data_IF_635004445736
#
_entry.id   IF_635004445736
#
_cell.length_a   1.000
_cell.length_b   1.000
_cell.length_c   1.000
_cell.angle_alpha   90.00
_cell.angle_beta   90.00
_cell.angle_gamma   90.00
#
_symmetry.space_group_name_H-M   'P 1'
#
loop_
_entity.id
_entity.type
_entity.pdbx_description
1 polymer ?
#
# COMPACT_ATOMS: atom_id res chain seq x y z
N UNK A 1 18.65 -3.04 -18.76
CA UNK A 1 19.15 -1.78 -19.40
C UNK A 1 18.26 -0.48 -18.65
N UNK A 2 18.57 0.16 -18.49
CA UNK A 2 17.98 1.53 -17.45
C UNK A 2 17.37 2.29 -19.00
N UNK A 3 16.04 2.24 -18.87
CA UNK A 3 15.42 2.93 -20.26
C UNK A 3 15.84 4.42 -20.18
N UNK A 4 15.96 4.78 -21.39
CA UNK A 4 16.25 6.27 -21.68
C UNK A 4 15.41 7.37 -22.97
N UNK A 5 14.77 8.06 -22.93
CA UNK A 5 14.50 8.72 -23.49
C UNK A 5 14.83 10.10 -23.95
N UNK A 6 14.72 11.12 -25.10
CA UNK A 6 14.77 12.53 -25.17
C UNK A 6 13.28 13.27 -25.37
N UNK A 7 13.48 14.23 -24.13
CA UNK A 7 11.76 14.53 -24.30
C UNK A 7 12.00 16.17 -24.82
N UNK A 8 10.96 16.53 -25.23
CA UNK A 8 10.81 18.11 -25.44
C UNK A 8 10.40 18.67 -24.26
N UNK A 9 10.62 20.09 -24.36
CA UNK A 9 10.17 21.01 -23.13
C UNK A 9 8.91 21.60 -23.94
N UNK A 10 7.60 21.39 -23.99
CA UNK A 10 6.73 22.76 -24.10
C UNK A 10 6.95 23.86 -23.21
N UNK A 11 5.75 24.76 -24.03
CA UNK A 11 5.79 26.08 -23.57
C UNK A 11 5.40 26.43 -22.59
N UNK A 12 5.27 25.63 -21.63
CA UNK A 12 5.07 26.12 -19.99
C UNK A 12 6.18 25.02 -18.98
N UNK A 13 6.97 24.92 -19.54
CA UNK A 13 7.90 24.14 -18.85
C UNK A 13 7.60 22.74 -18.68
N UNK A 14 6.83 22.22 -19.63
CA UNK A 14 5.62 20.45 -19.31
C UNK A 14 6.74 19.72 -19.97
N UNK A 15 7.21 18.78 -19.68
CA UNK A 15 7.46 17.36 -20.03
C UNK A 15 6.52 16.31 -20.34
N UNK A 16 6.92 15.68 -21.17
CA UNK A 16 5.63 14.45 -21.68
C UNK A 16 6.48 13.13 -20.67
N UNK A 17 6.13 12.47 -20.06
CA UNK A 17 6.74 11.26 -19.35
C UNK A 17 6.61 9.99 -20.28
N UNK A 18 7.43 8.78 -21.02
CA UNK A 18 6.76 8.18 -21.80
C UNK A 18 5.92 6.86 -20.44
N UNK A 19 4.71 6.26 -20.92
CA UNK A 19 4.02 5.48 -19.97
C UNK A 19 4.85 4.20 -19.54
N UNK A 20 5.85 3.62 -20.16
CA UNK A 20 6.40 2.83 -19.52
C UNK A 20 7.82 3.30 -18.11
N UNK A 21 7.80 4.97 -18.41
CA UNK A 21 8.68 5.21 -17.08
C UNK A 21 7.46 5.80 -15.78
N UNK A 22 6.24 5.54 -16.13
CA UNK A 22 5.45 5.93 -15.34
C UNK A 22 4.72 4.85 -14.55
N UNK A 23 4.93 4.46 -13.06
CA UNK A 23 4.49 3.48 -12.53
C UNK A 23 2.93 3.25 -12.67
N UNK A 24 2.35 2.31 -12.51
CA UNK A 24 0.56 2.32 -12.48
C UNK A 24 0.22 3.18 -11.22
N UNK A 25 -1.10 4.11 -11.57
CA UNK A 25 -1.79 4.56 -10.07
C UNK A 25 -0.93 5.51 -9.92
N UNK A 26 0.32 5.98 -10.42
CA UNK A 26 1.12 7.33 -10.05
C UNK A 26 -0.12 8.39 -10.43
N UNK A 27 -0.53 9.43 -9.56
CA UNK A 27 -1.22 10.55 -10.00
C UNK A 27 -0.54 11.66 -9.12
N UNK A 28 0.58 11.59 -8.81
CA UNK A 28 1.90 12.72 -8.69
C UNK A 28 3.01 12.56 -8.85
N UNK A 29 4.57 13.69 -8.36
CA UNK A 29 5.48 13.05 -8.34
C UNK A 29 6.16 13.91 -7.44
N UNK A 30 6.47 13.64 -6.48
CA UNK A 30 7.86 14.33 -5.82
C UNK A 30 8.99 14.79 -6.84
N UNK A 31 9.25 16.08 -6.59
CA UNK A 31 10.51 16.89 -7.87
C UNK A 31 11.54 17.44 -6.82
N UNK A 32 12.68 16.66 -7.02
CA UNK A 32 13.52 17.00 -5.91
C UNK A 32 14.81 17.63 -6.84
N UNK A 33 15.81 18.69 -6.92
CA UNK A 33 16.62 19.09 -7.45
C UNK A 33 17.88 18.59 -7.15
N UNK A 34 18.59 17.56 -7.34
CA UNK A 34 19.88 17.44 -7.14
C UNK A 34 21.23 18.30 -7.17
N UNK A 35 22.03 18.35 -6.16
CA UNK A 35 23.67 19.41 -6.52
C UNK A 35 24.22 19.07 -7.81
N UNK A 36 23.96 18.23 -8.19
CA UNK A 36 24.84 17.38 -9.54
C UNK A 36 23.59 18.30 -10.75
N UNK A 37 22.60 18.89 -10.33
CA UNK A 37 21.78 19.61 -11.62
C UNK A 37 20.56 18.48 -12.18
N UNK A 38 20.73 17.66 -11.28
CA UNK A 38 19.72 16.31 -11.99
C UNK A 38 18.56 16.89 -11.13
N UNK A 39 17.40 16.37 -12.10
CA UNK A 39 16.00 16.26 -11.57
C UNK A 39 15.83 14.83 -11.26
N UNK A 40 15.18 14.57 -9.99
CA UNK A 40 14.57 13.53 -9.47
C UNK A 40 13.36 13.04 -9.53
N UNK A 41 12.55 12.52 -10.06
CA UNK A 41 11.22 12.14 -9.89
C UNK A 41 10.60 11.43 -9.32
N UNK A 42 10.13 11.24 -7.60
CA UNK A 42 9.73 10.03 -7.06
C UNK A 42 8.38 10.04 -7.46
N UNK A 43 7.82 8.84 -8.26
CA UNK A 43 6.51 8.47 -8.53
C UNK A 43 5.79 8.64 -7.08
N UNK A 44 4.65 9.76 -6.81
CA UNK A 44 3.73 9.30 -5.69
C UNK A 44 2.04 8.72 -5.92
N UNK A 45 1.62 8.04 -4.95
CA UNK A 45 0.00 7.88 -4.99
C UNK A 45 -0.77 8.34 -3.80
N UNK A 46 -1.31 9.71 -4.50
CA UNK A 46 -2.78 9.75 -3.37
C UNK A 46 -3.65 8.44 -2.97
N UNK A 47 -3.75 8.64 -1.29
CA UNK A 47 -4.91 7.67 -0.98
C UNK A 47 -5.81 8.42 -0.43
N UNK A 48 -6.97 8.30 -0.41
CA UNK A 48 -8.01 8.63 0.22
C UNK A 48 -7.84 8.76 1.87
N UNK A 49 -8.34 9.57 2.30
CA UNK A 49 -8.04 10.17 4.01
C UNK A 49 -8.62 9.06 4.61
N UNK A 50 -9.81 8.61 4.05
CA UNK A 50 -10.44 7.93 4.99
C UNK A 50 -10.24 6.09 4.70
N UNK A 51 -9.32 6.05 3.79
CA UNK A 51 -8.18 4.89 3.06
C UNK A 51 -7.00 4.79 3.87
N UNK A 52 -6.64 5.92 4.40
CA UNK A 52 -4.64 6.27 5.05
C UNK A 52 -4.53 5.10 6.03
N UNK A 53 -5.86 4.68 6.97
CA UNK A 53 -5.25 3.72 8.17
C UNK A 53 -4.57 2.20 7.03
N UNK A 54 -5.22 1.83 6.40
CA UNK A 54 -4.86 0.68 5.90
C UNK A 54 -3.23 0.61 5.74
N UNK A 55 -2.93 1.89 5.73
CA UNK A 55 -1.29 1.96 5.22
C UNK A 55 -0.89 2.16 6.53
N UNK A 56 -0.69 2.21 7.71
CA UNK A 56 -0.50 2.64 8.69
C UNK A 56 0.49 0.98 9.07
N UNK A 57 1.79 0.81 9.99
CA UNK A 57 2.48 0.01 10.19
C UNK A 57 1.73 -0.97 10.90
N UNK A 58 1.35 -0.61 11.78
CA UNK A 58 0.22 -1.76 12.58
C UNK A 58 -0.78 -2.80 11.74
N UNK A 59 -1.24 -1.45 10.73
CA UNK A 59 -2.65 -2.64 9.70
C UNK A 59 -2.07 -3.86 9.25
N UNK A 60 -0.61 -3.15 8.29
CA UNK A 60 0.35 -3.50 7.54
C UNK A 60 1.17 -5.26 8.20
N UNK A 61 0.81 -4.86 9.33
CA UNK A 61 1.95 -5.77 10.44
C UNK A 61 0.59 -6.92 10.98
N UNK A 62 -0.88 -6.51 11.28
CA UNK A 62 -1.93 -7.63 11.00
C UNK A 62 -2.35 -8.45 9.96
N UNK A 63 -2.17 -7.40 9.11
CA UNK A 63 -2.21 -8.00 7.39
C UNK A 63 -1.18 -9.35 7.11
N UNK A 64 0.14 -9.14 7.46
CA UNK A 64 1.07 -10.16 7.24
C UNK A 64 0.63 -11.67 8.26
N UNK A 65 0.29 -11.20 9.75
CA UNK A 65 -0.26 -12.16 10.78
C UNK A 65 -1.00 -13.12 10.19
N UNK A 66 -2.72 -12.32 10.15
CA UNK A 66 -3.74 -13.21 9.13
C UNK A 66 -3.28 -13.69 8.08
N UNK A 67 -2.56 -12.89 7.22
CA UNK A 67 -1.86 -13.96 5.74
C UNK A 67 -1.57 -15.46 6.27
N UNK A 68 -0.41 -15.15 7.30
CA UNK A 68 0.04 -16.15 8.32
C UNK A 68 -0.12 -17.60 8.46
N UNK A 69 -1.55 -17.00 9.43
CA UNK A 69 -2.68 -17.82 9.76
C UNK A 69 -3.27 -18.28 8.30
N UNK A 70 -3.94 -17.71 7.88
CA UNK A 70 -4.30 -18.39 6.71
C UNK A 70 -3.27 -19.72 5.92
N UNK A 71 -2.07 -18.94 5.71
CA UNK A 71 -1.72 -20.37 4.97
C UNK A 71 -1.38 -21.03 5.64
N UNK A 72 -1.13 -20.87 7.12
CA UNK A 72 -1.07 -22.39 7.98
C UNK A 72 -1.95 -22.78 8.93
N UNK A 73 -3.22 -22.57 7.85
CA UNK A 73 -4.25 -22.73 8.27
C UNK A 73 -4.93 -22.73 10.27
N UNK A 74 -4.49 -21.94 10.13
CA UNK A 74 -4.24 -21.68 11.96
C UNK A 74 -5.85 -20.85 11.73
N UNK A 75 -6.91 -21.07 11.27
CA UNK A 75 -8.06 -20.62 10.74
C UNK A 75 -9.02 -21.07 11.56
N UNK A 76 -10.10 -20.84 12.27
CA UNK A 76 -11.43 -21.08 12.42
C UNK A 76 -12.77 -20.86 11.58
N UNK A 77 -13.50 -22.15 10.92
CA UNK A 77 -14.59 -21.93 9.77
C UNK A 77 -15.71 -21.83 10.68
N UNK A 78 -16.92 -20.60 10.63
CA UNK A 78 -17.73 -21.10 11.39
C UNK A 78 -19.40 -21.41 10.43
N UNK A 79 -20.13 -22.04 10.25
CA UNK A 79 -21.62 -22.46 9.54
C UNK A 79 -22.58 -20.87 9.96
N UNK A 80 -22.42 -20.42 10.72
CA UNK A 80 -22.97 -18.64 11.33
C UNK A 80 -22.21 -17.72 12.24
N UNK A 81 -22.86 -16.43 12.22
CA UNK A 81 -22.04 -15.36 12.69
C UNK A 81 -22.37 -15.85 14.21
N UNK A 82 -23.71 -16.45 14.63
CA UNK A 82 -24.01 -16.67 15.58
C UNK A 82 -22.88 -18.05 16.48
N UNK A 83 -22.17 -18.83 15.92
CA UNK A 83 -21.54 -19.89 16.14
C UNK A 83 -19.74 -19.35 16.91
N UNK A 84 -19.65 -17.74 15.75
CA UNK A 84 -18.64 -17.62 15.77
C UNK A 84 -18.22 -16.77 17.15
N UNK A 85 -19.79 -15.62 17.05
CA UNK A 85 -19.85 -15.16 18.86
C UNK A 85 -19.60 -15.85 20.08
N UNK A 86 -20.27 -16.99 19.69
CA UNK A 86 -19.86 -17.76 20.90
C UNK A 86 -18.95 -19.04 20.88
N UNK A 87 -18.11 -18.95 19.99
CA UNK A 87 -16.80 -19.18 19.99
C UNK A 87 -15.61 -18.22 20.56
N UNK A 88 -15.58 -16.68 20.11
CA UNK A 88 -15.22 -15.48 20.45
C UNK A 88 -15.33 -15.34 21.89
N UNK A 89 -16.79 -15.48 22.54
CA UNK A 89 -17.04 -15.06 24.02
C UNK A 89 -16.11 -16.57 24.76
N UNK A 90 -16.30 -18.22 24.46
CA UNK A 90 -15.95 -18.97 25.14
C UNK A 90 -14.23 -18.76 25.66
N UNK A 91 -13.15 -17.98 24.11
CA UNK A 91 -11.99 -17.98 24.26
C UNK A 91 -12.20 -16.77 25.42
N UNK A 92 -12.58 -15.47 25.17
CA UNK A 92 -12.29 -14.36 26.23
C UNK A 92 -12.57 -15.05 28.07
N UNK A 93 -13.53 -15.76 27.84
CA UNK A 93 -13.50 -16.73 29.49
C UNK A 93 -12.58 -17.22 29.95
N UNK A 94 -11.65 -17.60 28.64
CA UNK A 94 -10.79 -18.60 29.62
C UNK A 94 -9.00 -18.06 29.85
N UNK A 95 -9.33 -16.73 28.91
CA UNK A 95 -8.34 -16.01 29.16
C UNK A 95 -8.30 -14.80 30.39
N UNK A 96 -9.49 -14.77 31.17
CA UNK A 96 -9.68 -13.60 32.20
C UNK A 96 -8.76 -14.66 32.91
N UNK A 97 -7.73 -13.93 33.99
CA UNK A 97 -7.82 -14.23 35.40
C UNK A 97 -8.26 -14.61 36.22
#
# INVERSE_FOLDING_TARGET
MTPQAHLGLGRRNQITLPKNFVPKNTNSFLCERREDGAILLIPEVSIPINQLFFWTKQWQEGEREASRDIRTRKVHRHRSAQRLVAYLNSQRKKHRP
#
